data_IF_472681987941
#
_entry.id   IF_472681987941
#
_cell.length_a   1.000
_cell.length_b   1.000
_cell.length_c   1.000
_cell.angle_alpha   90.00
_cell.angle_beta   90.00
_cell.angle_gamma   90.00
#
_symmetry.space_group_name_H-M   'P 1'
#
loop_
_entity.id
_entity.type
_entity.pdbx_description
1 polymer ?
#
# COMPACT_ATOMS: atom_id res chain seq x y z
N UNK A 1 -58.69 -16.75 -22.90
CA UNK A 1 -58.48 -18.27 -23.27
C UNK A 1 -57.04 -18.33 -22.67
N UNK A 2 -57.31 -18.58 -21.68
CA UNK A 2 -57.89 -19.74 -20.92
C UNK A 2 -57.60 -21.25 -21.49
N UNK A 3 -57.52 -22.31 -20.78
CA UNK A 3 -57.43 -22.79 -19.60
C UNK A 3 -56.52 -23.32 -18.59
N UNK A 4 -55.81 -23.19 -17.40
CA UNK A 4 -56.24 -23.57 -16.28
C UNK A 4 -56.44 -25.80 -15.94
N UNK A 5 -55.89 -25.89 -15.21
CA UNK A 5 -55.90 -27.41 -14.54
C UNK A 5 -54.85 -27.38 -13.98
N UNK A 6 -55.07 -26.82 -12.22
CA UNK A 6 -55.87 -27.27 -11.14
C UNK A 6 -56.07 -28.49 -10.37
N UNK A 7 -54.92 -28.94 -9.43
CA UNK A 7 -54.91 -29.77 -8.74
C UNK A 7 -55.19 -29.39 -7.23
N UNK A 8 -56.27 -30.32 -7.04
CA UNK A 8 -57.32 -29.78 -5.48
C UNK A 8 -56.94 -30.81 -4.34
N UNK A 9 -56.39 -30.84 -3.51
CA UNK A 9 -56.36 -31.81 -2.52
C UNK A 9 -55.88 -31.31 -1.06
N UNK A 10 -57.63 -30.50 -0.50
CA UNK A 10 -57.41 -29.99 0.90
C UNK A 10 -57.86 -30.85 1.32
N UNK A 11 -57.30 -30.42 3.24
CA UNK A 11 -58.15 -31.15 4.68
C UNK A 11 -56.73 -30.93 5.19
N UNK A 12 -56.61 -30.39 6.42
CA UNK A 12 -57.81 -29.75 7.32
C UNK A 12 -57.04 -30.10 8.49
N UNK A 13 -56.37 -29.22 9.32
CA UNK A 13 -56.11 -29.44 10.80
C UNK A 13 -55.60 -28.03 11.76
N UNK A 14 -57.16 -27.59 12.44
CA UNK A 14 -56.78 -26.42 13.01
C UNK A 14 -55.99 -26.72 14.43
N UNK A 15 -54.78 -25.31 14.73
CA UNK A 15 -55.00 -24.85 15.66
C UNK A 15 -53.41 -24.63 16.00
N UNK A 16 -53.58 -23.11 16.93
CA UNK A 16 -53.97 -22.03 16.93
C UNK A 16 -53.13 -20.59 16.46
N UNK A 17 -54.12 -19.34 16.33
CA UNK A 17 -53.21 -18.17 16.40
C UNK A 17 -52.30 -17.97 17.11
N UNK A 18 -51.00 -17.52 16.61
CA UNK A 18 -49.88 -17.10 17.28
C UNK A 18 -50.01 -15.69 17.34
N UNK A 19 -50.27 -14.54 18.18
CA UNK A 19 -50.97 -13.24 17.69
C UNK A 19 -48.64 -12.67 17.04
N UNK A 20 -48.80 -11.94 16.63
CA UNK A 20 -47.63 -11.12 16.19
C UNK A 20 -47.48 -10.28 17.53
N UNK A 21 -46.79 -10.55 18.18
CA UNK A 21 -45.96 -9.42 18.92
C UNK A 21 -45.54 -8.38 18.61
N UNK A 22 -46.30 -7.28 18.57
CA UNK A 22 -45.76 -5.88 18.31
C UNK A 22 -44.55 -5.72 19.18
N UNK A 23 -43.29 -5.09 18.45
CA UNK A 23 -41.96 -5.27 19.14
C UNK A 23 -42.48 -4.23 20.71
N UNK A 24 -42.21 -4.97 21.80
CA UNK A 24 -42.20 -4.31 22.97
C UNK A 24 -41.53 -3.31 23.51
N UNK A 25 -40.36 -2.65 22.19
CA UNK A 25 -39.72 -1.25 22.27
C UNK A 25 -40.89 -0.07 21.48
N UNK A 26 -41.38 -0.75 20.90
CA UNK A 26 -42.15 0.24 20.10
C UNK A 26 -43.81 0.94 20.84
N UNK A 27 -44.10 -0.14 21.73
CA UNK A 27 -45.35 -0.22 22.61
C UNK A 27 -45.03 0.69 23.55
N UNK A 28 -43.53 1.29 24.39
CA UNK A 28 -43.03 0.93 25.40
C UNK A 28 -42.94 2.38 24.75
N UNK A 29 -42.34 2.72 23.70
CA UNK A 29 -42.16 4.37 23.24
C UNK A 29 -43.33 5.06 23.13
N UNK A 30 -44.59 3.95 22.44
CA UNK A 30 -45.74 4.73 22.45
C UNK A 30 -46.45 5.45 24.29
N UNK A 31 -46.68 4.78 24.71
CA UNK A 31 -47.32 4.46 25.79
C UNK A 31 -46.28 5.64 26.88
N UNK A 32 -45.64 6.37 26.98
CA UNK A 32 -44.86 7.56 28.31
C UNK A 32 -44.99 8.47 27.39
N UNK A 33 -45.34 9.35 28.27
CA UNK A 33 -45.05 10.65 27.95
C UNK A 33 -43.32 10.96 28.09
N UNK A 34 -42.84 12.10 27.49
CA UNK A 34 -41.47 12.32 27.45
C UNK A 34 -41.34 12.46 28.88
N UNK A 35 -41.96 13.37 30.00
CA UNK A 35 -41.31 13.38 31.60
C UNK A 35 -41.21 11.82 32.39
N UNK A 36 -42.54 10.74 31.97
CA UNK A 36 -41.96 9.90 32.58
C UNK A 36 -40.66 8.92 32.13
N UNK A 37 -40.18 8.92 30.82
CA UNK A 37 -39.02 8.60 30.56
C UNK A 37 -37.74 9.15 31.01
N UNK A 38 -37.80 10.58 31.18
CA UNK A 38 -37.06 11.16 32.16
C UNK A 38 -36.93 10.54 33.38
N UNK A 39 -37.88 10.91 34.09
CA UNK A 39 -37.51 10.18 35.35
C UNK A 39 -37.24 8.62 35.51
N UNK A 40 -37.51 7.90 34.87
CA UNK A 40 -37.22 6.62 34.71
C UNK A 40 -35.66 6.22 34.70
N UNK A 41 -34.81 7.34 33.47
CA UNK A 41 -34.00 7.49 32.96
C UNK A 41 -33.06 7.97 34.21
N UNK A 42 -33.76 8.74 35.16
CA UNK A 42 -32.46 9.09 35.82
C UNK A 42 -32.91 7.96 37.22
N UNK A 43 -34.00 7.03 37.18
CA UNK A 43 -33.84 6.46 38.35
C UNK A 43 -33.05 4.75 38.10
N UNK A 44 -32.39 5.00 36.78
CA UNK A 44 -31.92 3.69 36.47
C UNK A 44 -30.62 4.36 36.02
N UNK A 45 -30.47 5.72 36.59
CA UNK A 45 -29.08 6.13 36.32
C UNK A 45 -28.62 6.33 34.57
N UNK A 46 -29.64 5.95 34.12
CA UNK A 46 -29.36 5.42 32.19
C UNK A 46 -29.09 7.40 31.43
N UNK A 47 -28.04 7.55 30.95
CA UNK A 47 -27.88 8.63 29.98
C UNK A 47 -27.56 8.17 28.81
N UNK A 48 -28.87 8.07 27.88
CA UNK A 48 -29.00 8.53 25.80
C UNK A 48 -27.49 8.52 25.43
N UNK A 49 -26.48 9.12 26.33
CA UNK A 49 -25.21 9.88 25.78
C UNK A 49 -24.46 9.07 26.86
N UNK A 50 -24.15 8.30 26.76
CA UNK A 50 -22.88 7.22 27.36
C UNK A 50 -21.73 7.79 27.18
N UNK A 51 -20.70 8.64 27.68
CA UNK A 51 -19.59 8.65 26.70
C UNK A 51 -18.80 7.48 26.14
N UNK A 52 -18.32 7.53 25.01
CA UNK A 52 -17.87 6.22 24.47
C UNK A 52 -16.75 5.65 25.52
N UNK A 53 -17.69 4.29 25.79
CA UNK A 53 -16.46 3.16 26.30
C UNK A 53 -15.09 3.26 26.57
N UNK A 54 -14.37 3.83 27.29
CA UNK A 54 -12.64 4.21 27.28
C UNK A 54 -12.14 2.86 26.49
N UNK A 55 -12.11 2.11 25.62
CA UNK A 55 -11.39 0.88 25.51
C UNK A 55 -10.23 1.08 25.84
N UNK A 56 -9.40 -0.11 26.71
CA UNK A 56 -7.67 0.12 26.55
C UNK A 56 -7.46 0.44 25.23
N UNK A 57 -5.95 1.33 25.08
CA UNK A 57 -5.00 1.42 23.52
C UNK A 57 -4.74 -0.04 22.84
N UNK A 58 -4.89 -0.82 23.20
CA UNK A 58 -4.45 -2.04 23.06
C UNK A 58 -5.77 -3.16 22.49
N UNK A 59 -7.23 -2.64 22.50
CA UNK A 59 -8.08 -3.26 21.76
C UNK A 59 -8.73 -2.94 20.46
N UNK A 60 -8.76 -4.05 19.70
CA UNK A 60 -8.81 -4.81 18.21
C UNK A 60 -10.51 -4.81 18.16
N UNK A 61 -10.83 -3.50 17.95
CA UNK A 61 -12.34 -3.29 17.48
C UNK A 61 -12.78 -4.37 16.33
N UNK A 62 -12.05 -3.93 14.90
CA UNK A 62 -12.55 -4.28 13.64
C UNK A 62 -11.33 -5.27 13.26
N UNK A 63 -11.36 -6.61 12.95
CA UNK A 63 -10.31 -7.53 12.17
C UNK A 63 -10.68 -7.66 11.20
N UNK A 64 -9.99 -7.77 10.03
CA UNK A 64 -10.53 -8.32 8.60
C UNK A 64 -9.18 -9.43 8.23
N UNK A 65 -9.40 -10.37 7.58
CA UNK A 65 -8.48 -11.18 7.28
C UNK A 65 -8.68 -11.49 5.85
N UNK A 66 -8.39 -11.71 4.52
CA UNK A 66 -8.09 -11.54 3.53
C UNK A 66 -7.60 -12.94 2.93
N UNK A 67 -7.97 -14.03 2.47
CA UNK A 67 -7.25 -15.12 2.32
C UNK A 67 -7.92 -15.52 0.95
N UNK A 68 -6.58 -14.90 -0.31
CA UNK A 68 -7.02 -14.53 -1.23
C UNK A 68 -6.10 -16.09 -2.09
N UNK A 69 -6.32 -17.38 -2.69
CA UNK A 69 -5.70 -18.10 -3.01
C UNK A 69 -4.82 -17.80 -4.85
N UNK A 70 -5.73 -17.16 -5.08
CA UNK A 70 -5.17 -16.43 -6.53
C UNK A 70 -5.72 -15.16 -6.77
N UNK A 71 -5.03 -14.42 -7.57
CA UNK A 71 -5.62 -13.25 -7.93
C UNK A 71 -4.78 -13.10 -9.26
N UNK A 72 -5.91 -13.02 -10.46
CA UNK A 72 -5.21 -12.41 -11.97
C UNK A 72 -5.78 -11.50 -12.29
N UNK A 73 -4.46 -10.39 -12.69
CA UNK A 73 -5.02 -9.11 -13.56
C UNK A 73 -4.45 -9.64 -14.86
N UNK A 74 -5.29 -9.83 -15.40
CA UNK A 74 -5.54 -10.04 -17.28
C UNK A 74 -5.58 -8.47 -18.09
N UNK A 75 -4.60 -8.06 -19.00
CA UNK A 75 -4.77 -7.37 -19.84
C UNK A 75 -5.16 -8.21 -21.30
N UNK A 76 -6.29 -8.21 -21.97
CA UNK A 76 -6.66 -8.87 -22.50
C UNK A 76 -5.72 -8.66 -24.27
N UNK A 77 -5.61 -9.78 -24.81
CA UNK A 77 -4.30 -9.50 -25.82
C UNK A 77 -3.16 -9.35 -25.39
N UNK A 78 -2.31 -9.25 -24.00
CA UNK A 78 -1.02 -8.49 -23.95
C UNK A 78 -0.62 -9.54 -22.61
N UNK A 79 -0.59 -9.02 -21.46
CA UNK A 79 -0.05 -9.45 -20.42
C UNK A 79 -1.22 -10.12 -19.32
N UNK A 80 -0.73 -11.55 -18.61
CA UNK A 80 -1.54 -11.61 -17.04
C UNK A 80 -0.44 -12.40 -16.17
N UNK A 81 -1.04 -11.10 -15.03
CA UNK A 81 -0.39 -11.03 -13.98
C UNK A 81 -1.25 -12.01 -13.00
N UNK A 82 -0.30 -12.76 -12.48
CA UNK A 82 -0.91 -14.26 -11.23
C UNK A 82 0.22 -13.84 -9.67
N UNK A 83 -1.18 -13.24 -8.69
CA UNK A 83 -0.55 -13.09 -7.78
C UNK A 83 -1.35 -13.80 -6.78
N UNK A 84 -0.28 -15.26 -6.27
CA UNK A 84 -0.81 -16.44 -5.70
C UNK A 84 -0.26 -16.60 -4.11
N UNK A 85 -1.57 -17.31 -3.61
CA UNK A 85 -1.18 -16.90 -1.69
C UNK A 85 -1.35 -15.63 -1.24
N UNK A 86 -2.18 -14.77 -1.66
CA UNK A 86 -2.37 -13.41 -1.01
C UNK A 86 -3.06 -13.52 0.14
N UNK A 87 -2.18 -12.78 1.34
CA UNK A 87 -2.89 -12.96 2.41
C UNK A 87 -2.78 -11.50 3.04
N UNK A 88 -4.08 -10.65 3.33
CA UNK A 88 -4.07 -9.46 3.99
C UNK A 88 -5.06 -9.14 5.26
N UNK A 89 -4.16 -8.53 6.10
CA UNK A 89 -4.62 -8.75 7.14
C UNK A 89 -5.38 -6.81 7.73
N UNK A 90 -6.45 -6.64 8.01
CA UNK A 90 -6.43 -5.31 8.76
C UNK A 90 -7.28 -5.60 10.06
N UNK A 91 -6.39 -5.19 11.02
CA UNK A 91 -6.59 -4.57 12.34
C UNK A 91 -6.75 -3.26 12.71
N UNK A 92 -8.46 -2.59 13.27
CA UNK A 92 -7.98 -1.18 13.61
C UNK A 92 -8.63 -0.85 15.01
N UNK A 93 -7.69 -0.20 15.56
CA UNK A 93 -8.22 0.07 17.02
C UNK A 93 -8.69 1.02 17.41
N UNK A 94 -9.71 1.82 17.09
CA UNK A 94 -10.93 3.32 16.81
C UNK A 94 -10.15 4.18 18.15
N UNK A 95 -10.01 3.44 18.92
CA UNK A 95 -9.82 3.99 20.02
C UNK A 95 -8.16 4.69 20.72
N UNK A 96 -7.37 4.43 19.74
CA UNK A 96 -5.91 5.16 19.36
C UNK A 96 -6.05 5.49 18.47
N UNK A 97 -6.92 5.81 17.10
CA UNK A 97 -6.87 6.06 15.50
C UNK A 97 -5.42 4.99 15.34
N UNK A 98 -5.92 4.25 15.63
CA UNK A 98 -4.54 3.08 14.87
C UNK A 98 -5.05 1.98 13.76
N UNK A 99 -4.32 1.67 12.94
CA UNK A 99 -4.74 0.63 11.81
C UNK A 99 -3.26 -0.10 11.59
N UNK A 100 -3.21 -1.75 11.57
CA UNK A 100 -2.26 -1.80 11.20
C UNK A 100 -2.78 -2.65 9.97
N UNK A 101 -2.25 -2.55 8.68
CA UNK A 101 -2.15 -3.34 7.63
C UNK A 101 -1.00 -4.44 7.31
N UNK A 102 -1.38 -5.70 7.42
CA UNK A 102 -0.47 -6.63 6.82
C UNK A 102 -0.41 -7.44 5.56
N UNK A 103 0.05 -7.45 4.45
CA UNK A 103 -0.11 -7.91 3.51
C UNK A 103 1.22 -8.97 2.54
N UNK A 104 1.06 -9.88 2.19
CA UNK A 104 2.06 -11.09 1.93
C UNK A 104 1.83 -11.94 0.60
N UNK A 105 2.34 -12.05 -0.17
CA UNK A 105 2.16 -12.60 -1.61
C UNK A 105 3.43 -14.03 -1.42
N UNK A 106 2.96 -15.05 -1.85
CA UNK A 106 3.96 -15.91 -1.83
C UNK A 106 4.95 -15.62 -3.03
N UNK A 107 3.69 -16.30 -3.95
CA UNK A 107 4.41 -16.66 -5.66
C UNK A 107 3.84 -15.34 -6.48
N UNK A 108 4.46 -15.10 -7.58
CA UNK A 108 4.09 -14.18 -8.43
C UNK A 108 4.59 -15.05 -9.97
N UNK A 109 3.94 -14.99 -10.96
CA UNK A 109 3.86 -15.24 -12.16
C UNK A 109 3.09 -14.47 -13.25
N UNK A 110 3.92 -14.27 -14.46
CA UNK A 110 3.24 -13.09 -15.48
C UNK A 110 3.59 -13.90 -16.47
N UNK A 111 2.48 -14.01 -17.45
CA UNK A 111 2.30 -14.57 -18.74
C UNK A 111 2.34 -13.64 -19.92
N UNK A 112 2.64 -13.49 -20.87
CA UNK A 112 2.67 -12.57 -22.20
C UNK A 112 2.17 -13.21 -23.30
N UNK A 113 1.22 -12.81 -23.96
CA UNK A 113 0.50 -14.07 -24.78
C UNK A 113 1.05 -15.36 -25.00
N UNK A 114 0.42 -15.98 -24.11
CA UNK A 114 0.70 -17.24 -23.83
C UNK A 114 2.18 -18.01 -23.35
N UNK A 115 3.05 -17.25 -23.76
CA UNK A 115 4.70 -17.41 -22.95
C UNK A 115 4.71 -16.99 -21.67
N UNK A 116 5.58 -17.61 -20.75
CA UNK A 116 5.80 -17.50 -19.00
C UNK A 116 6.98 -16.17 -19.41
N UNK A 117 6.61 -15.22 -18.73
CA UNK A 117 7.47 -13.87 -19.13
C UNK A 117 8.36 -13.93 -17.75
N UNK A 118 7.96 -14.39 -15.91
CA UNK A 118 7.92 -14.43 -15.23
C UNK A 118 7.87 -15.12 -14.01
N UNK A 119 8.10 -16.23 -13.61
CA UNK A 119 8.10 -16.80 -12.20
C UNK A 119 8.71 -16.92 -11.21
N UNK A 120 8.25 -16.40 -9.67
CA UNK A 120 8.70 -16.25 -8.55
C UNK A 120 8.19 -17.05 -7.68
N UNK A 121 9.04 -18.71 -7.04
CA UNK A 121 8.40 -19.54 -6.09
C UNK A 121 9.50 -19.80 -5.07
N UNK A 122 9.27 -19.08 -3.88
CA UNK A 122 10.41 -19.44 -2.62
C UNK A 122 9.36 -19.75 -1.91
N UNK A 123 9.61 -21.15 -1.24
CA UNK A 123 8.71 -21.97 -0.32
C UNK A 123 9.23 -21.43 1.01
N UNK A 124 10.65 -20.38 1.36
CA UNK A 124 10.92 -19.78 2.91
C UNK A 124 10.83 -18.90 3.14
N UNK A 125 10.44 -17.68 2.09
CA UNK A 125 10.14 -16.49 1.97
C UNK A 125 9.12 -16.32 1.15
N UNK A 126 8.18 -15.28 1.39
CA UNK A 126 7.44 -14.53 0.23
C UNK A 126 7.92 -13.49 -0.53
N UNK A 127 7.41 -13.73 -1.65
CA UNK A 127 7.98 -12.66 -2.83
C UNK A 127 7.65 -11.36 -2.22
N UNK A 128 6.28 -10.92 -1.01
CA UNK A 128 6.01 -9.58 -0.79
C UNK A 128 5.76 -9.52 0.63
N UNK A 129 6.05 -8.66 0.98
CA UNK A 129 5.78 -8.58 2.49
C UNK A 129 5.77 -6.81 2.70
N UNK A 130 4.37 -6.64 3.01
CA UNK A 130 3.95 -5.06 3.08
C UNK A 130 3.26 -5.08 4.39
N UNK A 131 3.78 -4.37 5.33
CA UNK A 131 3.66 -3.78 6.72
C UNK A 131 3.30 -2.29 6.45
N UNK A 132 2.14 -1.81 6.63
CA UNK A 132 1.97 -0.39 7.22
C UNK A 132 0.98 -0.16 8.56
N UNK A 133 1.52 0.10 9.65
CA UNK A 133 1.19 0.97 10.78
C UNK A 133 0.69 2.09 11.47
N UNK A 134 -0.06 2.28 11.64
CA UNK A 134 -0.41 3.62 12.34
C UNK A 134 -0.50 3.65 13.89
N UNK A 135 0.21 4.47 14.74
CA UNK A 135 -0.16 4.50 16.16
C UNK A 135 0.45 3.67 16.80
N UNK A 136 1.18 2.86 16.73
CA UNK A 136 1.93 1.50 17.14
C UNK A 136 1.96 1.81 18.32
N UNK A 137 1.52 0.46 19.19
CA UNK A 137 1.65 0.26 20.71
C UNK A 137 2.63 0.84 21.62
N UNK A 138 4.01 0.44 21.15
CA UNK A 138 5.11 0.34 21.82
C UNK A 138 6.32 1.38 21.10
N UNK A 139 5.67 2.17 19.38
CA UNK A 139 6.52 2.76 19.12
C UNK A 139 7.25 4.11 19.33
N UNK A 140 7.82 4.73 18.73
CA UNK A 140 8.32 6.01 18.79
C UNK A 140 7.77 7.06 17.92
N UNK A 141 6.90 6.67 16.97
CA UNK A 141 6.55 6.58 15.62
C UNK A 141 5.18 6.50 15.38
N UNK A 142 4.70 7.60 14.84
CA UNK A 142 3.01 7.76 14.29
C UNK A 142 2.69 6.93 13.50
N UNK A 143 3.67 6.59 12.14
CA UNK A 143 3.05 5.77 11.01
C UNK A 143 4.34 4.95 10.10
N UNK A 144 4.30 3.57 10.67
CA UNK A 144 5.61 3.05 9.82
C UNK A 144 5.10 2.26 8.60
N UNK A 145 6.11 2.61 7.57
CA UNK A 145 5.95 1.84 6.45
C UNK A 145 6.80 0.23 6.17
N UNK A 146 6.98 -0.66 5.85
CA UNK A 146 7.56 -1.82 5.69
C UNK A 146 7.57 -2.51 4.47
N UNK A 147 8.38 -2.50 3.69
CA UNK A 147 8.46 -2.97 2.31
C UNK A 147 9.23 -4.20 1.99
N UNK A 148 9.02 -5.20 1.70
CA UNK A 148 10.07 -6.34 1.28
C UNK A 148 9.78 -7.19 0.30
N UNK A 149 10.44 -6.64 -1.16
CA UNK A 149 10.28 -7.33 -2.16
C UNK A 149 11.15 -8.18 -2.52
N UNK A 150 11.11 -9.46 -2.88
CA UNK A 150 12.03 -10.20 -3.11
C UNK A 150 12.41 -10.26 -4.60
N UNK A 151 13.43 -10.69 -5.23
CA UNK A 151 14.35 -10.64 -6.50
C UNK A 151 13.18 -11.39 -7.59
N UNK A 152 13.49 -10.62 -8.98
CA UNK A 152 12.46 -11.40 -9.78
C UNK A 152 13.56 -11.28 -10.93
N UNK A 153 12.84 -12.44 -11.79
CA UNK A 153 13.73 -12.79 -13.30
C UNK A 153 12.86 -12.64 -14.00
N UNK A 154 12.92 -11.35 -15.26
CA UNK A 154 11.68 -10.54 -16.57
C UNK A 154 12.56 -11.27 -17.72
N UNK A 155 11.81 -12.16 -18.29
CA UNK A 155 12.28 -12.61 -19.76
C UNK A 155 11.41 -11.55 -20.32
N UNK A 156 11.75 -11.04 -21.13
CA UNK A 156 11.18 -9.59 -21.98
C UNK A 156 10.53 -10.37 -23.76
N UNK A 157 9.37 -10.47 -23.56
CA UNK A 157 8.90 -10.73 -24.58
C UNK A 157 7.92 -9.43 -25.33
N UNK A 158 8.45 -9.35 -26.34
CA UNK A 158 8.55 -7.91 -27.15
C UNK A 158 6.36 -7.75 -27.44
N UNK A 159 5.98 -9.08 -28.14
CA UNK A 159 4.27 -9.15 -28.62
C UNK A 159 3.77 -8.79 -27.30
N UNK A 160 3.95 -8.81 -25.85
CA UNK A 160 3.24 -9.05 -25.50
C UNK A 160 3.61 -7.27 -24.58
N UNK A 161 4.39 -6.69 -24.28
CA UNK A 161 4.78 -5.24 -24.55
C UNK A 161 4.35 -4.45 -25.20
N UNK A 162 4.52 -4.47 -26.83
CA UNK A 162 3.60 -4.45 -27.85
C UNK A 162 2.21 -3.19 -27.20
N UNK A 163 1.48 -5.15 -27.38
CA UNK A 163 0.25 -4.97 -27.09
C UNK A 163 0.04 -4.21 -25.74
N UNK A 164 0.78 -4.38 -24.50
CA UNK A 164 0.31 -3.62 -23.45
C UNK A 164 0.53 -2.06 -23.54
N UNK A 165 1.79 -1.66 -24.30
CA UNK A 165 1.45 -0.22 -24.36
C UNK A 165 0.69 0.13 -25.34
N UNK A 166 0.19 -0.72 -26.87
CA UNK A 166 -1.26 -0.15 -27.08
C UNK A 166 -2.26 0.04 -26.74
N UNK A 167 -2.60 -0.71 -25.28
CA UNK A 167 -3.98 -0.70 -24.46
C UNK A 167 -3.76 0.57 -23.75
N UNK A 168 -2.84 0.84 -23.33
CA UNK A 168 -2.55 1.78 -22.25
C UNK A 168 -1.90 3.03 -23.33
N UNK A 169 -1.96 3.05 -24.12
CA UNK A 169 -1.95 4.37 -25.57
C UNK A 169 -3.16 5.41 -24.95
N UNK A 170 -3.17 6.61 -24.30
CA UNK A 170 -4.29 7.45 -24.03
C UNK A 170 -4.70 7.57 -25.05
N UNK A 171 -6.06 7.77 -25.52
CA UNK A 171 -7.35 8.23 -26.47
C UNK A 171 -6.54 9.49 -26.96
N UNK A 172 -6.44 10.08 -28.32
CA UNK A 172 -5.75 11.19 -28.43
C UNK A 172 -7.11 12.81 -27.80
N UNK A 173 -8.25 12.34 -27.57
CA UNK A 173 -9.32 13.43 -27.03
C UNK A 173 -8.64 13.69 -25.76
N UNK A 174 -8.37 13.24 -24.80
CA UNK A 174 -8.33 13.12 -23.45
C UNK A 174 -7.16 14.28 -23.25
N UNK A 175 -7.56 15.15 -22.75
CA UNK A 175 -7.06 17.26 -22.52
C UNK A 175 -6.93 16.56 -20.53
N UNK A 176 -5.64 16.42 -20.88
CA UNK A 176 -4.84 16.34 -19.71
C UNK A 176 -4.68 17.35 -18.81
N UNK A 177 -4.92 18.50 -19.52
CA UNK A 177 -5.03 20.39 -18.79
C UNK A 177 -6.24 20.05 -17.97
N UNK A 178 -7.20 19.36 -17.44
CA UNK A 178 -7.96 19.14 -16.49
C UNK A 178 -7.49 18.31 -15.40
N UNK A 179 -7.11 17.57 -15.46
CA UNK A 179 -6.05 17.08 -14.14
C UNK A 179 -4.83 17.64 -13.35
N UNK A 180 -4.33 18.46 -14.79
CA UNK A 180 -3.49 19.14 -13.95
C UNK A 180 -3.56 20.60 -13.22
N UNK A 181 -5.14 21.06 -13.64
CA UNK A 181 -5.75 21.97 -12.76
C UNK A 181 -6.10 21.51 -11.51
N UNK A 182 -6.68 20.92 -11.72
CA UNK A 182 -7.17 20.26 -9.89
C UNK A 182 -5.94 19.91 -8.75
N UNK A 183 -4.86 19.43 -9.79
CA UNK A 183 -3.41 19.41 -8.95
C UNK A 183 -3.03 20.90 -8.67
N UNK A 184 -3.01 21.55 -9.29
CA UNK A 184 -2.71 23.37 -8.85
C UNK A 184 -3.93 23.98 -7.98
N UNK A 185 -4.75 23.51 -8.43
CA UNK A 185 -5.80 24.28 -6.99
C UNK A 185 -5.67 23.67 -5.51
N UNK A 186 -5.13 22.31 -5.39
CA UNK A 186 -4.64 22.04 -4.20
C UNK A 186 -3.32 22.60 -3.53
N UNK A 187 -2.79 23.56 -4.57
CA UNK A 187 -1.18 24.07 -4.01
C UNK A 187 -1.52 25.38 -3.86
N UNK A 188 -2.60 25.95 -3.80
CA UNK A 188 -2.78 27.55 -2.87
C UNK A 188 -3.65 27.71 -2.21
N UNK A 189 -3.29 26.60 -0.52
CA UNK A 189 -3.56 27.10 0.66
C UNK A 189 -2.95 26.58 1.85
N UNK A 190 -1.59 27.63 1.74
CA UNK A 190 -0.57 27.69 2.82
C UNK A 190 -0.91 28.99 3.43
N UNK A 191 -1.39 29.47 4.62
CA UNK A 191 -1.20 30.14 5.27
C UNK A 191 0.04 30.39 6.01
N UNK A 192 0.68 31.75 6.16
CA UNK A 192 1.79 31.93 7.11
C UNK A 192 1.34 31.46 8.37
N UNK A 193 2.95 30.68 9.41
CA UNK A 193 2.53 30.71 10.53
C UNK A 193 4.10 31.60 11.50
N UNK A 194 3.92 32.12 12.48
CA UNK A 194 5.00 32.69 13.55
C UNK A 194 5.49 31.15 14.11
N UNK A 195 7.41 32.19 14.00
CA UNK A 195 8.00 30.83 15.45
C UNK A 195 7.57 30.08 16.10
N UNK A 196 6.11 31.06 17.16
CA UNK A 196 5.25 30.10 17.67
C UNK A 196 4.57 29.05 17.41
N UNK A 197 4.15 29.23 16.17
CA UNK A 197 3.55 28.07 15.41
C UNK A 197 4.34 27.02 14.67
N UNK A 198 5.73 27.83 14.40
CA UNK A 198 7.02 26.35 14.07
C UNK A 198 6.92 25.33 15.04
N UNK A 199 7.17 25.86 16.24
CA UNK A 199 7.71 25.07 17.92
C UNK A 199 6.10 23.97 17.82
N UNK A 200 5.14 24.62 17.98
CA UNK A 200 3.63 23.84 18.45
C UNK A 200 3.87 22.91 16.98
N UNK A 201 3.88 23.08 15.71
CA UNK A 201 4.24 22.13 14.48
C UNK A 201 5.03 21.48 14.54
N UNK A 202 6.14 21.58 14.93
CA UNK A 202 7.29 20.33 15.81
C UNK A 202 6.81 19.58 16.60
N UNK A 203 6.05 19.91 17.36
CA UNK A 203 5.83 18.82 18.84
C UNK A 203 4.43 17.89 18.11
N UNK A 204 3.75 18.56 17.46
CA UNK A 204 2.47 17.56 17.40
C UNK A 204 2.65 17.12 15.51
N UNK A 205 3.50 16.50 15.73
CA UNK A 205 3.67 16.21 13.69
C UNK A 205 4.00 14.82 14.13
N UNK A 206 3.36 14.17 12.74
CA UNK A 206 3.32 12.56 12.79
C UNK A 206 4.79 12.07 12.15
N UNK A 207 4.75 11.48 13.02
CA UNK A 207 6.14 10.94 12.11
C UNK A 207 6.46 9.43 11.45
N UNK A 208 6.92 9.51 10.77
CA UNK A 208 6.57 8.34 9.43
C UNK A 208 8.10 7.57 9.54
N UNK A 209 8.08 6.68 9.47
CA UNK A 209 9.35 5.20 9.64
C UNK A 209 9.21 4.95 8.14
N UNK A 210 10.26 4.39 7.34
CA UNK A 210 9.93 4.27 5.62
C UNK A 210 11.59 2.56 6.34
N UNK A 211 10.58 1.58 6.18
CA UNK A 211 11.83 0.58 6.03
C UNK A 211 11.13 -0.38 4.47
N UNK A 212 11.91 0.45 3.42
CA UNK A 212 11.78 -0.23 2.31
C UNK A 212 12.83 -1.02 1.41
N UNK A 213 12.93 -2.35 1.46
CA UNK A 213 14.05 -2.93 0.44
C UNK A 213 13.54 -3.94 -0.62
N UNK A 214 13.27 -3.35 -1.67
CA UNK A 214 13.19 -4.09 -3.20
C UNK A 214 14.53 -4.46 -3.48
N UNK A 215 14.47 -6.24 -3.40
CA UNK A 215 15.69 -7.12 -3.87
C UNK A 215 15.89 -6.70 -5.25
N UNK A 216 17.03 -7.10 -6.14
CA UNK A 216 17.23 -6.76 -7.54
C UNK A 216 16.19 -7.55 -8.25
N UNK A 217 16.04 -6.58 -9.91
CA UNK A 217 15.21 -7.09 -10.52
C UNK A 217 16.41 -7.32 -11.99
N UNK A 218 16.17 -8.59 -12.53
CA UNK A 218 17.19 -8.93 -13.68
C UNK A 218 16.00 -8.96 -15.09
N UNK A 219 16.48 -7.90 -16.27
CA UNK A 219 15.69 -8.55 -17.25
C UNK A 219 16.54 -8.66 -18.58
N UNK A 220 15.70 -10.10 -18.89
CA UNK A 220 16.16 -10.26 -20.25
C UNK A 220 16.15 -10.24 -21.67
N UNK A 221 16.58 -9.31 -22.40
CA UNK A 221 16.13 -8.79 -23.48
C UNK A 221 17.06 -9.91 -24.80
N UNK A 222 16.57 -10.80 -25.45
CA UNK A 222 17.01 -12.01 -25.94
C UNK A 222 17.01 -11.20 -27.53
N UNK A 223 17.88 -11.12 -28.77
CA UNK A 223 17.52 -10.64 -29.98
C UNK A 223 16.41 -11.25 -30.81
N UNK A 224 15.94 -10.69 -31.24
CA UNK A 224 14.44 -10.70 -32.22
C UNK A 224 13.11 -10.61 -31.00
N UNK A 225 13.37 -10.41 -29.91
CA UNK A 225 12.37 -9.31 -29.14
C UNK A 225 11.85 -10.62 -28.16
N UNK A 226 11.99 -12.25 -28.40
CA UNK A 226 11.55 -13.19 -27.85
C UNK A 226 12.88 -13.92 -26.79
N UNK A 227 12.41 -14.53 -25.72
CA UNK A 227 13.72 -14.75 -24.86
C UNK A 227 14.19 -16.16 -25.59
N UNK A 228 15.25 -16.50 -25.84
CA UNK A 228 16.40 -17.59 -26.46
C UNK A 228 17.52 -17.48 -25.64
N UNK A 229 17.65 -18.53 -24.79
CA UNK A 229 19.02 -18.78 -23.72
C UNK A 229 20.73 -18.77 -24.83
N UNK A 230 20.23 -19.15 -26.27
CA UNK A 230 21.22 -19.29 -26.88
C UNK A 230 21.62 -18.01 -27.68
N UNK A 231 20.80 -16.89 -27.95
CA UNK A 231 20.85 -15.66 -28.42
C UNK A 231 21.94 -14.67 -28.16
N UNK A 232 22.27 -13.97 -28.68
CA UNK A 232 23.19 -12.87 -27.90
C UNK A 232 21.51 -11.74 -27.18
N UNK A 233 21.84 -11.97 -25.78
CA UNK A 233 20.96 -10.87 -24.69
C UNK A 233 21.66 -10.44 -24.36
N UNK A 234 20.75 -8.86 -23.65
CA UNK A 234 21.43 -8.04 -22.98
C UNK A 234 20.23 -8.23 -21.68
N UNK A 235 21.44 -7.89 -20.61
CA UNK A 235 20.88 -8.52 -19.46
C UNK A 235 21.08 -7.14 -18.23
N UNK A 236 19.95 -6.92 -17.93
CA UNK A 236 19.67 -5.37 -17.11
C UNK A 236 19.64 -6.41 -15.81
N UNK A 237 20.44 -5.98 -14.68
CA UNK A 237 20.00 -6.01 -13.50
C UNK A 237 20.36 -4.44 -12.83
N UNK A 238 18.66 -4.59 -12.13
CA UNK A 238 18.55 -3.19 -11.47
C UNK A 238 18.95 -3.06 -10.10
N UNK A 239 19.60 -3.69 -9.19
CA UNK A 239 20.29 -3.55 -8.21
C UNK A 239 19.31 -3.81 -6.87
N UNK A 240 20.04 -3.21 -5.97
CA UNK A 240 19.13 -3.50 -4.64
C UNK A 240 18.68 -1.75 -4.51
N UNK A 241 17.68 -1.74 -3.93
CA UNK A 241 16.62 -0.55 -4.04
C UNK A 241 16.89 -0.32 -2.56
N UNK A 242 16.94 0.47 -1.78
CA UNK A 242 16.71 0.91 -0.55
C UNK A 242 16.56 2.00 0.23
N UNK A 243 15.39 2.16 0.77
CA UNK A 243 14.59 3.42 1.26
C UNK A 243 14.66 3.14 2.56
N UNK A 244 15.03 4.23 3.85
CA UNK A 244 15.07 4.11 4.97
C UNK A 244 15.18 5.42 5.60
N UNK A 245 14.13 5.60 7.11
CA UNK A 245 14.25 7.21 7.78
C UNK A 245 15.85 7.11 8.23
N UNK A 246 16.20 8.29 8.25
CA UNK A 246 17.32 8.58 8.94
C UNK A 246 17.13 9.68 10.18
N UNK A 247 17.33 8.91 11.37
CA UNK A 247 17.28 9.49 12.59
C UNK A 247 18.69 10.51 13.11
N UNK A 248 18.06 11.65 12.93
CA UNK A 248 19.21 13.01 13.61
C UNK A 248 19.78 12.55 14.80
N UNK A 249 21.04 12.61 14.96
CA UNK A 249 22.11 12.53 15.98
C UNK A 249 21.90 13.29 16.84
N UNK A 250 21.29 13.06 18.13
CA UNK A 250 21.11 13.99 19.09
C UNK A 250 22.05 15.28 19.63
N UNK A 251 23.52 14.40 19.43
CA UNK A 251 24.71 14.98 19.97
C UNK A 251 25.38 15.69 18.96
N UNK A 252 24.83 15.45 17.93
CA UNK A 252 25.32 16.52 16.63
C UNK A 252 24.34 18.00 16.74
N UNK A 253 23.67 17.90 17.11
CA UNK A 253 22.55 19.07 17.30
C UNK A 253 23.10 19.89 18.89
N UNK A 254 23.47 19.36 19.69
CA UNK A 254 23.97 20.12 20.44
C UNK A 254 24.66 21.26 20.62
N UNK A 255 25.57 21.51 19.37
CA UNK A 255 26.19 23.11 19.62
C UNK A 255 26.02 23.69 18.80
N UNK A 256 24.46 23.81 18.12
CA UNK A 256 23.77 24.60 16.96
C UNK A 256 22.82 25.27 17.33
N UNK A 257 22.56 27.04 17.05
CA UNK A 257 21.63 27.36 17.90
C UNK A 257 20.61 26.85 17.45
N UNK A 258 19.08 27.06 18.41
CA UNK A 258 17.89 26.57 18.94
C UNK A 258 17.25 26.82 17.59
N UNK A 259 17.39 27.93 17.13
CA UNK A 259 16.13 27.70 15.62
C UNK A 259 16.92 26.61 14.34
N UNK A 260 18.09 26.38 14.64
CA UNK A 260 18.64 25.57 13.63
C UNK A 260 18.71 24.22 14.21
N UNK A 261 18.93 23.83 15.75
CA UNK A 261 17.79 22.44 16.21
C UNK A 261 16.57 22.28 15.55
N UNK A 262 15.75 23.80 15.90
CA UNK A 262 14.58 23.43 15.84
C UNK A 262 13.97 22.69 13.87
N UNK A 263 14.63 23.62 13.50
CA UNK A 263 14.61 23.19 11.42
C UNK A 263 15.04 22.16 11.28
N UNK A 264 16.17 21.28 11.79
CA UNK A 264 16.65 20.07 11.51
C UNK A 264 15.85 19.17 12.10
N UNK A 265 14.99 19.63 13.24
CA UNK A 265 13.68 18.74 13.94
C UNK A 265 12.32 19.02 13.09
N UNK A 266 12.55 20.05 12.01
CA UNK A 266 11.43 19.90 11.29
C UNK A 266 11.89 19.02 10.05
N UNK A 267 12.65 18.77 9.82
CA UNK A 267 12.55 18.04 8.40
C UNK A 267 12.52 16.20 8.96
N UNK A 268 12.03 15.30 7.98
CA UNK A 268 12.00 14.01 8.28
C UNK A 268 13.06 13.66 7.07
N UNK A 269 14.38 12.92 7.24
CA UNK A 269 15.08 12.26 6.30
C UNK A 269 15.04 11.39 5.84
N UNK A 270 14.99 11.06 4.87
CA UNK A 270 14.71 9.81 3.91
C UNK A 270 16.40 9.62 3.19
N UNK A 271 16.88 8.55 3.11
CA UNK A 271 18.24 7.94 2.10
C UNK A 271 17.24 6.82 1.43
N UNK A 272 17.55 7.05 0.21
CA UNK A 272 17.23 6.28 -0.88
C UNK A 272 18.49 5.71 -2.09
N UNK A 273 18.98 4.54 -1.63
CA UNK A 273 20.19 3.81 -2.16
C UNK A 273 19.73 2.92 -2.96
N UNK A 274 20.17 3.26 -4.02
CA UNK A 274 20.42 1.91 -5.29
C UNK A 274 21.61 1.70 -5.65
N UNK A 275 21.53 0.27 -5.54
CA UNK A 275 23.42 -0.31 -5.53
C UNK A 275 23.08 -1.74 -6.42
N UNK A 276 24.68 -1.04 -7.44
CA UNK A 276 25.10 -2.58 -8.31
C UNK A 276 24.04 -2.74 -9.64
N UNK A 277 23.63 -1.68 -9.56
CA UNK A 277 22.95 -1.32 -11.23
C UNK A 277 23.98 -1.80 -12.70
N UNK A 278 23.55 -3.11 -13.27
CA UNK A 278 24.84 -3.30 -14.32
C UNK A 278 23.92 -3.83 -15.37
N UNK A 279 24.36 -3.40 -16.35
CA UNK A 279 23.91 -3.45 -17.72
C UNK A 279 24.98 -4.29 -18.73
N UNK A 280 24.94 -5.84 -18.80
CA UNK A 280 25.47 -6.50 -19.64
C UNK A 280 25.04 -6.97 -21.15
N UNK A 281 26.10 -7.08 -22.32
CA UNK A 281 25.83 -7.60 -23.40
C UNK A 281 26.53 -8.91 -23.20
N UNK A 282 25.99 -9.97 -23.67
CA UNK A 282 26.71 -11.30 -24.02
C UNK A 282 25.77 -12.09 -25.00
N UNK A 283 26.84 -12.86 -25.64
CA UNK A 283 26.41 -13.82 -27.21
C UNK A 283 25.53 -14.90 -25.95
N UNK A 284 25.55 -14.97 -24.69
CA UNK A 284 24.29 -15.78 -24.33
C UNK A 284 24.27 -15.64 -22.89
N UNK A 285 22.74 -16.40 -22.53
CA UNK A 285 22.32 -16.03 -21.41
C UNK A 285 23.43 -16.31 -20.20
N UNK A 286 23.83 -17.46 -20.26
CA UNK A 286 24.90 -18.28 -19.28
C UNK A 286 26.32 -17.06 -19.29
N UNK A 287 26.84 -16.73 -20.66
CA UNK A 287 27.97 -15.64 -20.42
C UNK A 287 27.19 -14.85 -19.42
N UNK A 288 26.07 -13.82 -19.78
CA UNK A 288 25.71 -13.06 -19.01
C UNK A 288 25.30 -12.90 -17.89
N UNK A 289 24.80 -14.27 -17.52
CA UNK A 289 24.83 -14.04 -16.05
C UNK A 289 26.21 -14.10 -15.32
N UNK A 290 27.22 -14.93 -16.02
CA UNK A 290 28.68 -14.52 -15.16
C UNK A 290 29.07 -13.54 -15.29
N UNK A 291 28.93 -12.97 -16.51
CA UNK A 291 29.08 -10.90 -16.27
C UNK A 291 28.64 -10.44 -14.75
N UNK A 292 27.75 -10.90 -14.35
CA UNK A 292 26.73 -9.83 -13.88
C UNK A 292 27.61 -9.94 -11.86
N UNK A 293 28.23 -11.11 -11.86
CA UNK A 293 29.09 -11.54 -10.68
C UNK A 293 30.42 -10.84 -10.97
N UNK A 294 30.54 -10.80 -11.88
CA UNK A 294 32.53 -10.21 -12.23
C UNK A 294 31.89 -8.55 -12.03
N UNK A 295 32.79 -7.61 -11.68
CA UNK A 295 32.62 -6.02 -11.64
C UNK A 295 33.20 -5.72 -12.97
N UNK A 296 34.54 -6.23 -13.38
CA UNK A 296 35.32 -5.56 -14.34
C UNK A 296 35.23 -6.56 -15.38
N UNK A 297 34.38 -7.04 -15.91
CA UNK A 297 33.83 -8.00 -16.93
C UNK A 297 33.42 -7.04 -18.15
N UNK A 298 34.25 -7.24 -19.65
CA UNK A 298 34.35 -6.92 -20.33
C UNK A 298 33.02 -6.74 -21.29
N UNK A 299 32.04 -7.42 -20.92
CA UNK A 299 30.83 -7.92 -21.18
C UNK A 299 30.05 -6.33 -21.07
N UNK A 300 30.33 -5.44 -19.82
CA UNK A 300 29.58 -4.56 -19.08
C UNK A 300 29.39 -3.30 -19.80
N UNK A 301 28.19 -3.38 -20.64
CA UNK A 301 27.65 -1.60 -20.92
C UNK A 301 27.80 -0.63 -19.94
N UNK A 302 27.32 -0.96 -18.94
CA UNK A 302 27.12 -0.08 -17.80
C UNK A 302 27.69 -0.77 -16.42
N UNK A 303 28.72 -0.66 -16.30
CA UNK A 303 29.72 -1.09 -15.37
C UNK A 303 28.84 -0.81 -13.79
N UNK A 304 28.82 -1.47 -12.52
CA UNK A 304 28.23 -1.46 -11.37
C UNK A 304 28.14 0.05 -10.99
N UNK A 305 27.22 0.29 -11.07
CA UNK A 305 26.39 2.08 -10.94
C UNK A 305 25.54 1.80 -9.58
N UNK A 306 25.82 2.76 -8.71
CA UNK A 306 24.62 2.71 -7.40
C UNK A 306 24.71 4.88 -7.66
N UNK A 307 23.33 4.65 -6.90
CA UNK A 307 22.75 6.49 -6.76
C UNK A 307 22.73 5.98 -5.04
N UNK A 308 22.85 7.15 -4.41
CA UNK A 308 22.97 7.31 -3.17
C UNK A 308 22.12 8.88 -3.13
N UNK A 309 21.14 8.97 -2.63
CA UNK A 309 20.16 10.37 -2.42
C UNK A 309 19.59 10.28 -0.93
N UNK A 310 20.28 11.50 -0.28
CA UNK A 310 19.48 12.04 0.68
C UNK A 310 17.97 12.82 0.53
N UNK A 311 16.98 12.73 0.92
CA UNK A 311 15.94 13.32 0.57
C UNK A 311 15.71 14.35 2.03
N UNK A 312 15.31 15.02 2.31
CA UNK A 312 15.00 15.96 3.53
C UNK A 312 13.36 16.44 3.19
N UNK A 313 12.47 15.76 3.95
CA UNK A 313 10.93 16.23 3.23
C UNK A 313 10.72 17.45 4.74
N UNK A 314 10.58 18.46 4.61
CA UNK A 314 9.90 19.26 5.35
C UNK A 314 8.74 19.35 5.99
N UNK A 315 8.06 18.51 7.26
CA UNK A 315 7.13 18.55 7.92
C UNK A 315 5.99 19.59 7.95
N UNK A 316 6.52 20.71 7.18
CA UNK A 316 6.19 22.53 7.46
C UNK A 316 6.69 22.88 6.37
N UNK A 317 5.25 23.38 5.55
CA UNK A 317 5.30 24.18 4.44
C UNK A 317 6.48 25.53 4.40
N UNK A 318 7.45 25.32 4.41
CA UNK A 318 8.46 26.14 4.56
C UNK A 318 8.48 27.00 3.21
N UNK A 319 8.08 28.76 3.55
CA UNK A 319 7.44 29.61 2.50
C UNK A 319 9.33 30.54 2.68
N UNK A 320 10.07 30.00 3.31
CA UNK A 320 11.32 31.06 3.81
C UNK A 320 12.60 30.55 2.73
N UNK A 321 12.41 29.43 2.26
CA UNK A 321 13.57 29.44 0.89
C UNK A 321 13.20 30.22 -0.43
N UNK A 322 14.21 31.37 -0.29
CA UNK A 322 14.22 32.02 -1.63
C UNK A 322 14.01 31.15 -2.78
N UNK A 323 13.08 31.25 -3.89
CA UNK A 323 13.19 30.90 -5.25
C UNK A 323 14.49 31.06 -6.09
#
# INVERSE_FOLDING_TARGET
MDCLGSEFGGGGGEAPSAGKKKDFAEQFNEAMTPEEKAKLFEAIDYQENIPPTNYPKEFVENKFDFRLGQVAVIVDGAVSLFLLDLRAAVEQRPSASAMNLKSTIQELRMDGCGAEMLRVRDPSKPWLYLCVDTNPLHGKYDQSVQLAIAPINLKYHAPAVNNAADVFKPPESVKLNQLTAAAMSRYEEVKARSATGLAHAVENRSRLVLDIQIQPATIYISEGGVYDANKPTLLADLGLLSVTTVESDPNALAHQDKLHQLMDKAYDKFRVKLSNVVVSMAENVAKGRASLGDKESPLHTLKPTGLDIQIHKCSIDDLRLPR
#
